data_IF_159900763184
#
_entry.id   IF_159900763184
#
_cell.length_a   1.000
_cell.length_b   1.000
_cell.length_c   1.000
_cell.angle_alpha   90.00
_cell.angle_beta   90.00
_cell.angle_gamma   90.00
#
_symmetry.space_group_name_H-M   'P 1'
#
loop_
_entity.id
_entity.type
_entity.pdbx_description
1 polymer ?
#
# COMPACT_ATOMS: atom_id res chain seq x y z
N UNK A 1 10.73 13.99 2.71
CA UNK A 1 10.86 13.97 2.05
C UNK A 1 9.18 14.19 1.60
N UNK A 2 8.63 14.07 -0.09
CA UNK A 2 7.40 13.60 -0.31
C UNK A 2 7.23 12.65 -1.49
N UNK A 3 7.10 11.64 -1.64
CA UNK A 3 6.78 10.25 -2.18
C UNK A 3 5.48 9.77 -2.77
N UNK A 4 5.18 9.59 -4.39
CA UNK A 4 3.89 9.26 -4.96
C UNK A 4 4.26 7.61 -5.16
N UNK A 5 3.51 6.91 -4.86
CA UNK A 5 3.92 5.66 -4.76
C UNK A 5 2.73 5.27 -6.06
N UNK A 6 2.96 4.69 -6.63
CA UNK A 6 1.93 4.04 -8.06
C UNK A 6 2.73 3.02 -8.08
N UNK A 7 3.27 2.20 -6.87
CA UNK A 7 3.41 0.30 -7.11
C UNK A 7 2.16 -0.23 -7.14
N UNK A 8 2.12 -1.14 -7.35
CA UNK A 8 1.28 -2.27 -6.81
C UNK A 8 2.12 -3.81 -6.54
N UNK A 9 1.84 -4.65 -5.78
CA UNK A 9 2.00 -5.91 -5.17
C UNK A 9 2.56 -5.66 -4.30
N UNK A 10 4.15 -6.03 -4.13
CA UNK A 10 4.69 -6.15 -2.86
C UNK A 10 5.87 -5.21 -3.12
N UNK A 11 6.64 -5.95 -3.96
CA UNK A 11 8.20 -4.91 -3.71
C UNK A 11 8.02 -3.81 -3.80
N UNK A 12 7.67 -2.63 -4.70
CA UNK A 12 7.44 -1.48 -4.76
C UNK A 12 6.41 -1.28 -3.32
N UNK A 13 5.42 -1.51 -2.90
CA UNK A 13 4.73 -1.20 -1.69
C UNK A 13 5.61 -1.27 -0.23
N UNK A 14 6.00 -2.43 -0.23
CA UNK A 14 7.13 -2.45 0.97
C UNK A 14 8.35 -1.72 0.84
N UNK A 15 8.86 -1.14 -0.85
CA UNK A 15 9.65 -0.33 -0.25
C UNK A 15 9.23 1.15 0.32
N UNK A 16 8.23 1.46 -0.33
CA UNK A 16 7.72 2.93 -0.07
C UNK A 16 6.77 2.73 1.24
N UNK A 17 6.85 1.50 1.87
CA UNK A 17 6.11 1.13 3.12
C UNK A 17 7.70 1.80 4.02
N UNK A 18 9.13 1.28 3.99
CA UNK A 18 9.94 1.51 4.45
C UNK A 18 10.26 3.08 4.64
N UNK A 19 10.16 3.34 3.40
CA UNK A 19 9.92 5.14 3.27
C UNK A 19 9.19 5.92 4.15
N UNK A 20 7.81 5.18 4.40
CA UNK A 20 6.82 5.85 5.30
C UNK A 20 7.60 6.37 6.75
N UNK A 21 7.64 4.68 7.06
CA UNK A 21 8.39 4.36 7.95
C UNK A 21 9.48 5.75 8.60
N UNK A 22 10.24 5.83 7.74
CA UNK A 22 11.50 6.67 8.12
C UNK A 22 11.05 8.02 7.80
N UNK A 23 9.74 8.44 8.08
CA UNK A 23 9.03 10.10 8.09
C UNK A 23 9.25 10.68 6.39
N UNK A 24 9.01 9.39 5.66
CA UNK A 24 8.23 9.97 4.21
C UNK A 24 6.84 10.40 4.42
N UNK A 25 6.11 11.66 3.45
CA UNK A 25 4.61 11.58 3.40
C UNK A 25 4.59 11.10 2.12
N UNK A 26 3.74 9.44 2.07
CA UNK A 26 3.68 8.72 1.04
C UNK A 26 2.44 8.74 0.99
N UNK A 27 2.27 8.95 -0.71
CA UNK A 27 0.88 8.84 -1.37
C UNK A 27 0.48 7.92 -1.99
N UNK A 28 0.09 6.73 -1.81
CA UNK A 28 -0.56 5.95 -2.82
C UNK A 28 -1.54 6.12 -3.77
N UNK A 29 -1.13 6.18 -4.93
CA UNK A 29 -2.06 6.43 -6.14
C UNK A 29 -2.30 5.10 -6.88
N UNK A 30 -3.79 4.55 -6.42
CA UNK A 30 -3.92 3.20 -7.60
C UNK A 30 -4.97 3.45 -8.20
N UNK A 31 -5.24 2.22 -9.10
CA UNK A 31 -6.02 2.24 -10.57
C UNK A 31 -7.41 2.31 -9.89
N UNK A 32 -8.68 3.53 -10.21
CA UNK A 32 -10.19 3.45 -9.87
C UNK A 32 -10.19 2.27 -10.27
N UNK A 33 -11.64 2.13 -8.94
CA UNK A 33 -12.42 0.75 -8.65
C UNK A 33 -11.91 -0.39 -8.53
N UNK A 34 -10.85 -0.71 -8.70
CA UNK A 34 -10.00 -1.83 -8.38
C UNK A 34 -8.46 -1.94 -7.61
N UNK A 35 -8.25 -1.00 -7.69
CA UNK A 35 -6.95 -0.61 -6.78
C UNK A 35 -5.43 -1.36 -6.44
N UNK A 36 -5.02 -1.32 -5.97
CA UNK A 36 -3.81 -2.20 -5.86
C UNK A 36 -4.16 -3.95 -5.55
N UNK A 37 -3.36 -5.02 -6.54
CA UNK A 37 -3.72 -6.04 -6.78
C UNK A 37 -3.63 -6.99 -5.71
N UNK A 38 -3.01 -6.45 -4.86
CA UNK A 38 -2.53 -7.01 -3.29
C UNK A 38 -4.06 -6.78 -2.40
N UNK A 39 -4.84 -6.06 -2.50
CA UNK A 39 -6.20 -6.13 -2.21
C UNK A 39 -7.17 -7.56 -2.05
N UNK A 40 -6.77 -8.45 -2.99
CA UNK A 40 -7.81 -9.23 -3.31
C UNK A 40 -6.77 -10.25 -2.83
N UNK A 41 -5.52 -9.98 -2.13
CA UNK A 41 -4.51 -11.13 -1.71
C UNK A 41 -4.93 -11.90 -0.35
N UNK A 42 -6.32 -12.16 -0.22
CA UNK A 42 -6.33 -13.05 0.86
C UNK A 42 -6.78 -14.44 0.77
N UNK A 43 -7.10 -15.46 1.76
CA UNK A 43 -7.38 -14.91 3.19
C UNK A 43 -5.81 -14.90 3.84
N UNK A 44 -5.45 -14.42 5.19
CA UNK A 44 -6.21 -13.70 5.54
C UNK A 44 -7.18 -12.16 5.11
N UNK A 45 -8.21 -12.03 5.65
CA UNK A 45 -8.75 -10.48 6.01
C UNK A 45 -8.96 -10.02 7.32
N UNK A 46 -8.76 -8.62 7.32
CA UNK A 46 -8.76 -8.00 8.68
C UNK A 46 -9.72 -6.64 8.36
N UNK A 47 -10.90 -6.64 8.61
CA UNK A 47 -11.72 -5.32 8.69
C UNK A 47 -12.16 -5.26 7.34
N UNK A 48 -12.36 -6.31 6.16
CA UNK A 48 -12.39 -6.74 4.83
C UNK A 48 -11.38 -6.20 4.01
N UNK A 49 -10.04 -5.71 4.12
CA UNK A 49 -9.10 -5.91 3.19
C UNK A 49 -8.18 -6.85 3.66
N UNK A 50 -7.64 -7.48 2.82
CA UNK A 50 -6.17 -8.51 3.17
C UNK A 50 -4.99 -7.74 3.56
N UNK A 51 -4.63 -8.87 4.53
CA UNK A 51 -3.56 -8.45 5.80
C UNK A 51 -2.26 -8.21 4.57
N UNK A 52 -1.91 -8.77 3.49
CA UNK A 52 -0.63 -8.28 2.94
C UNK A 52 -0.62 -7.26 2.50
N UNK A 53 -2.08 -6.89 1.76
CA UNK A 53 -2.24 -5.14 0.90
C UNK A 53 -1.98 -4.18 2.97
N UNK A 54 -2.52 -4.53 3.75
CA UNK A 54 -2.65 -3.37 4.63
C UNK A 54 -0.80 -3.50 5.56
N UNK A 55 -0.09 -4.84 5.53
CA UNK A 55 1.15 -4.96 5.77
C UNK A 55 2.27 -3.85 4.90
N UNK A 56 1.97 -4.39 3.73
CA UNK A 56 2.77 -3.73 2.90
C UNK A 56 2.50 -1.88 2.22
N UNK A 57 1.65 -1.48 2.97
CA UNK A 57 0.81 -0.36 2.49
C UNK A 57 0.96 0.53 3.96
N UNK A 58 0.80 0.05 5.34
CA UNK A 58 1.50 0.77 6.57
C UNK A 58 2.04 2.43 6.50
N UNK A 59 1.43 2.96 7.25
CA UNK A 59 1.73 4.89 6.96
C UNK A 59 1.60 5.18 5.95
N UNK A 60 0.85 4.83 4.83
CA UNK A 60 0.50 5.74 3.49
C UNK A 60 -0.95 6.08 3.37
N UNK A 61 -0.77 7.31 2.88
CA UNK A 61 -2.32 7.91 2.58
C UNK A 61 -2.74 7.66 1.28
N UNK A 62 -3.87 7.29 1.13
CA UNK A 62 -4.40 6.40 -0.46
C UNK A 62 -4.87 7.86 -0.99
N UNK A 63 -5.42 7.96 -2.20
CA UNK A 63 -6.00 8.46 -3.23
C UNK A 63 -6.90 7.68 -4.27
#
# INVERSE_FOLDING_TARGET
>A
MRVLDVTTSIAGPYCAQILAALGADVVKVERPDTGDDARAWGPPFWEGEATMFLASNAGKRSL
#
